data_IF_516941551000
#
_entry.id   IF_516941551000
#
_cell.length_a   1.000
_cell.length_b   1.000
_cell.length_c   1.000
_cell.angle_alpha   90.00
_cell.angle_beta   90.00
_cell.angle_gamma   90.00
#
_symmetry.space_group_name_H-M   'P 1'
#
loop_
_entity.id
_entity.type
_entity.pdbx_description
1 polymer ?
#
# COMPACT_ATOMS: atom_id res chain seq x y z
N UNK A 1 -7.11 -4.41 -16.86
CA UNK A 1 -7.40 -5.63 -18.11
C UNK A 1 -6.03 -5.85 -18.58
N UNK A 2 -5.56 -7.08 -18.58
CA UNK A 2 -4.31 -7.71 -18.77
C UNK A 2 -4.35 -8.51 -19.85
N UNK A 3 -3.52 -8.00 -21.21
CA UNK A 3 -3.23 -8.65 -22.17
C UNK A 3 -1.61 -9.24 -22.84
N UNK A 4 -1.82 -10.61 -23.13
CA UNK A 4 -0.46 -11.50 -23.35
C UNK A 4 -0.32 -12.09 -25.05
N UNK A 5 0.38 -11.77 -25.69
CA UNK A 5 1.12 -12.50 -26.92
C UNK A 5 2.01 -12.33 -27.29
N UNK A 6 2.54 -13.30 -28.39
CA UNK A 6 3.85 -13.25 -28.68
C UNK A 6 4.51 -12.31 -29.74
N UNK A 7 3.65 -11.51 -29.94
CA UNK A 7 3.59 -10.70 -31.44
C UNK A 7 3.34 -9.29 -30.93
N UNK A 8 4.00 -7.72 -31.30
CA UNK A 8 3.44 -6.42 -31.39
C UNK A 8 1.86 -6.85 -31.62
N UNK A 9 1.88 -7.02 -33.30
CA UNK A 9 0.48 -7.00 -33.43
C UNK A 9 -0.70 -7.84 -33.02
N UNK A 10 -0.31 -9.29 -32.71
CA UNK A 10 -1.38 -10.19 -31.66
C UNK A 10 -1.69 -9.61 -30.33
N UNK A 11 -0.50 -8.83 -29.59
CA UNK A 11 -0.70 -7.92 -28.47
C UNK A 11 -1.59 -7.12 -28.71
N UNK A 12 -2.10 -6.53 -29.61
CA UNK A 12 -2.33 -4.77 -30.30
C UNK A 12 -4.61 -5.41 -30.29
N UNK A 13 -4.20 -6.70 -31.11
CA UNK A 13 -5.30 -7.11 -31.47
C UNK A 13 -6.38 -7.75 -30.38
N UNK A 14 -5.50 -8.50 -29.75
CA UNK A 14 -5.84 -9.16 -28.14
C UNK A 14 -6.58 -7.74 -27.21
N UNK A 15 -5.38 -6.87 -27.07
CA UNK A 15 -5.68 -5.58 -26.17
C UNK A 15 -6.89 -4.83 -26.67
N UNK A 16 -7.29 -4.86 -28.09
CA UNK A 16 -8.15 -3.93 -28.70
C UNK A 16 -9.88 -4.67 -28.46
N UNK A 17 -9.99 -6.53 -28.91
CA UNK A 17 -11.09 -6.91 -28.68
C UNK A 17 -11.54 -6.57 -26.81
N UNK A 18 -10.19 -6.80 -26.05
CA UNK A 18 -10.67 -6.75 -24.84
C UNK A 18 -10.89 -5.34 -24.43
N UNK A 19 -10.65 -4.20 -25.10
CA UNK A 19 -11.39 -2.93 -24.88
C UNK A 19 -12.75 -3.02 -25.19
N UNK A 20 -12.40 -3.63 -26.43
CA UNK A 20 -14.03 -3.22 -26.95
C UNK A 20 -15.13 -4.09 -26.20
N UNK A 21 -15.35 -5.10 -26.04
CA UNK A 21 -15.72 -5.71 -24.83
C UNK A 21 -15.98 -5.12 -23.36
N UNK A 22 -15.13 -4.19 -22.45
CA UNK A 22 -15.25 -3.36 -22.05
C UNK A 22 -16.24 -2.23 -22.05
N UNK A 23 -15.92 -1.37 -23.62
CA UNK A 23 -16.64 -0.49 -24.19
C UNK A 23 -18.22 -0.74 -24.15
N UNK A 24 -18.46 -1.84 -24.72
CA UNK A 24 -19.89 -2.23 -24.73
C UNK A 24 -20.21 -2.49 -23.03
N UNK A 25 -19.90 -2.60 -22.45
CA UNK A 25 -20.26 -2.81 -20.96
C UNK A 25 -20.66 -1.57 -20.40
N UNK A 26 -19.62 -0.96 -20.50
CA UNK A 26 -19.42 1.11 -20.31
C UNK A 26 -20.95 1.69 -20.63
N UNK A 27 -20.75 1.68 -21.65
CA UNK A 27 -22.49 2.19 -22.70
C UNK A 27 -23.57 1.80 -21.87
N UNK A 28 -23.82 0.13 -22.19
CA UNK A 28 -24.99 -0.22 -21.85
C UNK A 28 -25.04 0.45 -20.11
N UNK A 29 -24.11 0.50 -19.44
CA UNK A 29 -24.07 1.03 -18.12
C UNK A 29 -24.20 2.61 -17.81
N UNK A 30 -24.32 3.24 -18.84
CA UNK A 30 -24.05 4.65 -18.99
C UNK A 30 -22.35 4.97 -18.33
N UNK A 31 -21.68 4.31 -18.23
CA UNK A 31 -20.34 4.99 -17.52
C UNK A 31 -19.42 5.81 -18.89
N UNK A 32 -18.91 6.96 -18.35
CA UNK A 32 -17.91 7.21 -19.29
C UNK A 32 -16.63 7.16 -18.93
N UNK A 33 -15.31 6.91 -19.17
CA UNK A 33 -14.00 6.53 -19.38
C UNK A 33 -13.01 8.17 -19.10
N UNK A 34 -12.87 7.97 -18.03
CA UNK A 34 -11.55 9.41 -18.11
C UNK A 34 -10.83 9.32 -18.98
N UNK A 35 -10.29 9.80 -20.17
CA UNK A 35 -9.37 9.46 -21.33
C UNK A 35 -7.95 9.71 -20.74
N UNK A 36 -7.86 10.76 -20.15
CA UNK A 36 -6.58 11.10 -19.23
C UNK A 36 -6.17 10.16 -17.80
N UNK A 37 -7.05 9.91 -17.62
CA UNK A 37 -6.51 8.80 -15.95
C UNK A 37 -6.29 7.28 -16.87
N UNK A 38 -6.70 6.95 -18.47
CA UNK A 38 -6.48 6.22 -19.21
C UNK A 38 -5.02 5.65 -19.22
N UNK A 39 -4.17 5.04 -19.08
CA UNK A 39 -3.00 4.91 -19.81
C UNK A 39 -2.68 2.89 -19.42
N UNK A 40 -1.61 2.81 -20.36
CA UNK A 40 -1.44 0.82 -20.13
C UNK A 40 0.21 1.25 -20.10
N UNK A 41 0.70 0.33 -19.48
CA UNK A 41 1.91 -0.45 -19.06
C UNK A 41 2.21 -1.66 -20.21
N UNK A 42 3.55 -1.16 -20.99
CA UNK A 42 3.83 -2.49 -21.97
C UNK A 42 4.62 -3.00 -20.91
N UNK A 43 4.78 -4.58 -20.44
CA UNK A 43 5.19 -5.52 -19.77
C UNK A 43 6.52 -6.65 -21.16
N UNK A 44 7.39 -5.96 -21.62
CA UNK A 44 7.70 -6.57 -23.17
C UNK A 44 9.36 -6.17 -23.03
N UNK A 45 9.88 -7.02 -23.68
CA UNK A 45 11.52 -6.07 -24.35
C UNK A 45 11.07 -5.50 -25.61
N UNK A 46 10.00 -5.50 -26.51
CA UNK A 46 9.31 -4.83 -27.43
C UNK A 46 9.61 -3.89 -27.43
N UNK A 47 11.11 -3.02 -28.90
CA UNK A 47 11.34 -1.16 -28.85
C UNK A 47 10.04 -0.76 -29.05
N UNK A 48 9.14 -1.06 -30.23
CA UNK A 48 7.83 -0.45 -30.64
C UNK A 48 6.52 -1.50 -29.71
N UNK A 49 5.65 -0.78 -29.42
CA UNK A 49 4.65 -1.13 -28.64
C UNK A 49 3.61 -0.90 -29.37
N UNK A 50 1.96 -1.86 -29.15
CA UNK A 50 1.15 -1.69 -29.91
C UNK A 50 0.28 -0.17 -29.27
N UNK A 51 -0.50 0.23 -31.35
CA UNK A 51 -1.13 1.20 -30.60
C UNK A 51 -2.61 0.87 -30.35
N UNK A 52 -2.64 1.49 -28.80
CA UNK A 52 -3.96 0.88 -28.57
C UNK A 52 -5.14 2.43 -28.36
N UNK A 53 -6.28 2.04 -28.64
CA UNK A 53 -7.40 2.89 -29.00
C UNK A 53 -8.28 3.10 -28.00
N UNK A 54 -9.04 3.84 -27.34
CA UNK A 54 -10.40 3.90 -26.64
C UNK A 54 -11.33 4.68 -27.76
N UNK A 55 -11.91 4.01 -28.59
CA UNK A 55 -12.59 4.70 -29.44
C UNK A 55 -12.03 5.60 -30.15
N UNK A 56 -12.15 6.59 -30.74
CA UNK A 56 -10.99 7.16 -31.76
C UNK A 56 -10.06 7.55 -31.11
N UNK A 57 -9.38 7.52 -30.13
CA UNK A 57 -8.51 8.45 -29.09
C UNK A 57 -7.83 6.89 -28.54
N UNK A 58 -6.43 7.79 -28.49
CA UNK A 58 -5.06 6.94 -28.37
C UNK A 58 -4.62 6.31 -26.90
N UNK A 59 -4.91 5.49 -26.38
CA UNK A 59 -4.33 5.18 -25.29
C UNK A 59 -2.88 5.72 -24.94
N UNK A 60 -2.50 6.31 -23.83
CA UNK A 60 -0.88 6.73 -23.10
C UNK A 60 -0.20 5.44 -23.12
N UNK A 61 0.90 5.18 -23.54
CA UNK A 61 2.04 4.13 -22.87
C UNK A 61 2.60 4.91 -22.09
N UNK A 62 2.45 4.61 -21.02
CA UNK A 62 3.39 4.71 -19.52
C UNK A 62 4.68 3.89 -19.75
N UNK A 63 5.74 4.00 -19.10
CA UNK A 63 7.07 3.58 -18.61
C UNK A 63 6.56 3.17 -17.37
N UNK A 64 5.98 3.66 -16.13
CA UNK A 64 5.39 3.53 -14.42
C UNK A 64 3.76 4.21 -14.55
N UNK A 65 3.34 3.12 -14.32
CA UNK A 65 1.79 2.70 -13.98
C UNK A 65 1.43 2.68 -12.64
N UNK A 66 0.81 3.76 -11.81
CA UNK A 66 0.54 3.59 -10.40
C UNK A 66 -1.10 3.05 -10.61
N UNK A 67 -1.01 1.89 -9.81
CA UNK A 67 -2.33 1.27 -9.30
C UNK A 67 -2.57 0.80 -7.86
N UNK A 68 -3.75 1.06 -7.64
CA UNK A 68 -3.79 1.17 -6.21
C UNK A 68 -2.87 1.16 -5.12
N UNK A 69 -2.41 2.60 -5.33
CA UNK A 69 -0.96 3.01 -4.49
C UNK A 69 0.37 3.02 -4.68
N UNK A 70 0.30 1.51 -5.96
CA UNK A 70 2.01 1.11 -6.19
C UNK A 70 1.73 1.02 -7.42
N UNK A 71 3.83 1.48 -7.71
CA UNK A 71 3.99 1.88 -8.87
C UNK A 71 4.83 0.99 -9.35
N UNK A 72 4.60 0.53 -10.94
CA UNK A 72 4.55 -0.91 -11.82
C UNK A 72 5.49 -0.14 -12.94
N UNK A 73 6.90 -0.67 -12.71
CA UNK A 73 7.40 -0.43 -13.84
C UNK A 73 7.74 -1.10 -14.90
N UNK A 74 7.59 -1.14 -16.25
CA UNK A 74 7.84 -1.95 -17.61
C UNK A 74 8.60 -3.26 -17.49
N UNK A 75 9.57 -3.18 -16.13
CA UNK A 75 10.22 -4.34 -16.26
C UNK A 75 10.09 -5.39 -14.82
N UNK A 76 8.92 -4.84 -14.46
CA UNK A 76 8.66 -5.12 -12.80
C UNK A 76 9.42 -4.39 -12.19
N UNK A 77 10.42 -2.95 -12.03
CA UNK A 77 11.39 -2.83 -11.78
C UNK A 77 10.27 -1.53 -10.13
N UNK A 78 10.92 -2.37 -9.26
CA UNK A 78 9.82 -1.56 -8.34
C UNK A 78 10.66 -0.63 -6.94
N UNK A 79 12.04 0.26 -7.84
CA UNK A 79 12.78 1.14 -7.59
C UNK A 79 12.10 2.38 -7.01
N UNK A 80 11.01 2.60 -8.40
CA UNK A 80 10.69 4.06 -8.35
C UNK A 80 9.00 3.77 -7.26
N UNK A 81 8.40 2.61 -7.17
CA UNK A 81 7.40 2.58 -5.93
C UNK A 81 8.38 2.36 -4.61
N UNK A 82 9.15 2.39 -4.39
CA UNK A 82 10.53 2.37 -2.88
C UNK A 82 10.80 3.98 -3.18
N UNK A 83 11.06 4.48 -3.83
CA UNK A 83 11.41 6.68 -3.44
C UNK A 83 10.09 7.05 -3.17
N UNK A 84 9.26 6.69 -3.93
CA UNK A 84 7.56 6.84 -3.52
C UNK A 84 7.19 7.24 -2.19
N UNK A 85 7.60 5.47 -1.64
CA UNK A 85 7.20 5.23 -0.41
C UNK A 85 7.96 5.86 0.39
N UNK A 86 8.89 5.70 0.66
CA UNK A 86 10.20 6.24 1.72
C UNK A 86 10.32 7.99 1.45
N UNK A 87 10.14 8.40 0.40
CA UNK A 87 10.01 9.56 0.56
C UNK A 87 8.40 10.43 1.40
N UNK A 88 7.37 9.59 1.08
CA UNK A 88 6.21 9.66 1.68
C UNK A 88 6.47 9.44 3.23
N UNK A 89 6.96 8.70 3.51
CA UNK A 89 7.06 8.35 5.20
C UNK A 89 8.24 9.25 5.53
N UNK A 90 9.49 9.47 5.11
CA UNK A 90 10.14 10.94 5.67
C UNK A 90 9.28 11.93 5.39
N UNK A 91 8.52 12.06 4.78
CA UNK A 91 7.43 13.41 4.70
C UNK A 91 6.55 13.76 6.02
N UNK A 92 6.23 12.69 6.17
CA UNK A 92 5.20 12.36 7.39
C UNK A 92 6.14 11.99 8.80
N UNK A 93 7.27 11.48 8.43
CA UNK A 93 8.05 11.81 9.48
C UNK A 93 8.51 13.00 10.32
N UNK A 94 9.07 13.77 9.10
CA UNK A 94 9.30 15.25 8.99
C UNK A 94 7.95 16.18 9.85
N UNK A 95 6.96 15.79 9.26
CA UNK A 95 5.89 16.54 10.01
C UNK A 95 5.70 16.30 11.40
N UNK A 96 6.04 15.24 11.73
CA UNK A 96 5.94 14.93 13.44
C UNK A 96 7.38 15.23 14.15
N UNK A 97 8.24 15.77 13.40
CA UNK A 97 9.48 15.95 14.43
C UNK A 97 9.23 17.68 14.47
N UNK A 98 8.71 18.37 13.56
CA UNK A 98 8.14 19.12 13.64
C UNK A 98 7.28 19.79 14.90
N UNK A 99 6.40 19.25 15.58
CA UNK A 99 5.90 19.04 16.83
C UNK A 99 6.46 18.35 17.97
N UNK A 100 7.76 17.79 17.94
CA UNK A 100 8.29 17.23 19.33
C UNK A 100 9.79 16.57 18.66
N UNK A 101 11.36 17.78 19.39
CA UNK A 101 12.42 16.85 18.59
C UNK A 101 12.59 15.58 19.66
N UNK A 102 14.29 15.40 19.23
CA UNK A 102 14.36 14.10 19.77
C UNK A 102 15.30 14.64 21.32
N UNK A 103 15.07 15.43 22.23
CA UNK A 103 15.16 15.68 23.36
C UNK A 103 14.04 16.44 23.99
N UNK A 104 12.77 16.60 23.51
CA UNK A 104 11.77 17.38 24.31
C UNK A 104 10.69 16.69 23.34
N UNK A 105 9.04 17.12 24.34
CA UNK A 105 8.09 16.40 23.45
C UNK A 105 7.83 15.22 23.69
N UNK A 106 8.14 14.52 22.50
CA UNK A 106 7.98 13.01 22.48
C UNK A 106 9.10 11.78 23.34
N UNK A 107 8.29 10.99 23.96
CA UNK A 107 9.16 9.73 24.62
C UNK A 107 10.11 9.16 23.51
N UNK A 108 11.13 8.56 23.92
CA UNK A 108 11.80 7.55 22.57
C UNK A 108 10.89 6.37 22.51
N UNK A 109 10.18 5.70 23.33
CA UNK A 109 9.16 4.59 23.08
C UNK A 109 8.14 5.00 22.27
N UNK A 110 7.68 6.25 22.42
CA UNK A 110 6.47 6.58 21.25
C UNK A 110 6.88 6.88 20.04
N UNK A 111 8.03 7.24 19.97
CA UNK A 111 8.70 7.65 19.03
C UNK A 111 8.89 5.89 17.49
N UNK A 112 9.25 5.42 18.28
CA UNK A 112 9.60 4.04 17.96
C UNK A 112 8.02 3.51 17.51
N UNK A 113 6.98 3.75 18.66
CA UNK A 113 5.93 2.83 18.31
C UNK A 113 5.56 3.82 16.72
N UNK A 114 4.99 4.79 16.78
CA UNK A 114 4.80 5.67 15.59
C UNK A 114 6.05 5.27 14.50
N UNK A 115 6.90 5.21 14.26
CA UNK A 115 7.68 4.75 13.45
C UNK A 115 7.28 3.27 12.97
N UNK A 116 7.10 2.32 13.66
CA UNK A 116 6.42 1.12 13.48
C UNK A 116 4.78 1.04 12.81
N UNK A 117 4.29 2.10 13.29
CA UNK A 117 2.64 1.83 13.00
C UNK A 117 2.94 2.90 11.48
N UNK A 118 3.33 3.92 11.74
CA UNK A 118 3.31 4.96 10.57
C UNK A 118 4.04 4.59 9.25
N UNK A 119 5.48 4.61 9.75
CA UNK A 119 6.57 4.39 8.41
C UNK A 119 6.62 3.37 7.96
N UNK A 120 6.94 2.00 8.63
CA UNK A 120 7.25 0.91 8.37
C UNK A 120 5.73 0.37 7.40
N UNK A 121 4.29 1.16 7.86
CA UNK A 121 3.79 0.30 7.18
C UNK A 121 3.45 1.45 5.84
N UNK A 122 3.97 2.50 6.21
CA UNK A 122 3.95 3.25 5.07
C UNK A 122 4.75 2.77 3.38
N UNK A 123 6.56 2.75 4.06
CA UNK A 123 6.93 1.79 3.23
C UNK A 123 6.24 0.52 2.74
N UNK A 124 5.51 -0.60 3.76
CA UNK A 124 5.25 -1.74 3.47
C UNK A 124 4.01 -1.95 2.41
N UNK A 125 3.96 -0.51 1.87
CA UNK A 125 2.37 -0.80 0.95
C UNK A 125 2.80 -0.92 -0.24
N UNK A 126 2.10 -2.05 -0.52
CA UNK A 126 2.17 -3.74 -1.67
C UNK A 126 3.04 -4.05 -1.40
N UNK A 127 3.78 -4.50 -0.38
CA UNK A 127 4.96 -5.13 0.10
C UNK A 127 4.18 -6.53 -0.74
N UNK A 128 3.05 -7.29 -0.62
CA UNK A 128 2.96 -8.38 -1.10
C UNK A 128 3.35 -8.70 -2.51
N UNK A 129 3.63 -7.55 -3.51
CA UNK A 129 3.78 -7.56 -5.15
C UNK A 129 5.40 -7.68 -5.26
N UNK A 130 6.07 -6.69 -4.42
CA UNK A 130 7.49 -5.99 -4.51
C UNK A 130 8.22 -6.88 -3.44
N UNK A 131 8.01 -7.56 -2.35
CA UNK A 131 9.07 -7.47 -1.29
C UNK A 131 9.46 -8.85 -1.46
N UNK A 132 8.65 -9.67 -2.59
CA UNK A 132 9.35 -11.10 -2.57
C UNK A 132 10.91 -11.71 -3.06
N UNK A 133 11.34 -9.89 -3.70
CA UNK A 133 12.96 -10.20 -4.66
C UNK A 133 13.37 -8.80 -4.20
N UNK A 134 14.11 -8.22 -2.99
CA UNK A 134 14.40 -7.34 -2.74
C UNK A 134 15.82 -7.20 -3.05
N UNK A 135 16.58 -6.83 -3.92
CA UNK A 135 17.75 -6.65 -4.67
C UNK A 135 18.66 -5.68 -3.67
N UNK A 136 19.96 -5.93 -3.48
CA UNK A 136 20.67 -5.13 -3.08
C UNK A 136 20.88 -3.52 -3.03
N UNK A 137 20.60 -2.70 -4.09
CA UNK A 137 20.01 -1.39 -4.12
C UNK A 137 19.45 -1.35 -3.32
N UNK A 138 17.83 -2.28 -3.39
CA UNK A 138 16.95 -1.92 -2.81
C UNK A 138 17.28 -1.79 -1.26
N UNK A 139 18.06 -2.45 -0.72
CA UNK A 139 18.55 -2.78 0.57
C UNK A 139 19.05 -1.30 0.85
N UNK A 140 20.11 -1.21 0.12
CA UNK A 140 20.65 -0.08 0.50
C UNK A 140 19.96 1.56 0.81
N UNK A 141 18.95 1.52 -0.47
CA UNK A 141 17.85 2.97 -0.36
C UNK A 141 16.75 2.71 0.64
N UNK A 142 16.77 1.41 1.77
CA UNK A 142 16.02 0.91 2.44
C UNK A 142 16.38 1.52 3.79
N UNK A 143 17.77 1.07 3.62
CA UNK A 143 18.41 1.80 4.91
C UNK A 143 19.10 3.28 4.84
N UNK A 144 19.16 3.77 3.37
CA UNK A 144 19.33 5.11 3.78
C UNK A 144 18.05 6.01 4.07
N UNK A 145 16.56 5.57 3.74
CA UNK A 145 15.55 6.22 4.20
C UNK A 145 15.41 5.49 5.79
N UNK A 146 15.74 4.38 6.32
CA UNK A 146 15.85 4.31 7.50
C UNK A 146 16.45 5.46 8.49
N UNK A 147 17.63 5.37 8.17
CA UNK A 147 18.82 5.86 8.79
C UNK A 147 17.78 7.20 9.79
N UNK A 148 17.76 8.45 9.11
CA UNK A 148 17.20 9.35 9.77
C UNK A 148 16.10 9.41 10.55
N UNK A 149 15.22 8.53 10.74
CA UNK A 149 14.44 7.64 11.57
C UNK A 149 15.17 7.53 12.70
N UNK A 150 15.98 6.49 12.88
CA UNK A 150 16.34 5.67 14.08
C UNK A 150 17.32 7.07 14.74
N UNK A 151 18.20 7.66 14.24
CA UNK A 151 18.68 8.85 14.44
C UNK A 151 18.03 9.74 15.73
N UNK A 152 16.58 9.98 14.76
CA UNK A 152 15.75 11.02 15.22
C UNK A 152 15.39 9.89 16.99
N UNK A 153 14.57 9.11 16.30
CA UNK A 153 14.67 8.34 18.02
C UNK A 153 15.39 8.14 18.90
N UNK A 154 16.65 7.62 18.71
CA UNK A 154 17.91 7.52 19.36
C UNK A 154 18.40 8.96 20.07
N UNK A 155 18.31 9.80 19.00
CA UNK A 155 19.26 11.38 19.38
C UNK A 155 20.84 11.01 19.62
N UNK A 156 21.17 9.90 19.02
CA UNK A 156 22.58 9.57 18.94
C UNK A 156 23.31 10.64 17.46
N UNK A 157 24.60 10.66 17.74
CA UNK A 157 25.61 11.43 16.81
C UNK A 157 25.06 10.66 15.31
N UNK A 158 25.44 11.60 14.14
CA UNK A 158 25.14 11.00 13.12
C UNK A 158 26.37 10.31 12.40
N UNK A 159 27.61 9.98 12.90
CA UNK A 159 28.76 9.32 12.81
C UNK A 159 28.30 7.63 13.21
N UNK A 160 27.16 7.74 14.42
CA UNK A 160 26.95 5.90 14.64
C UNK A 160 26.45 5.19 13.90
N UNK A 161 27.09 3.69 13.90
CA UNK A 161 26.17 3.24 12.68
C UNK A 161 25.51 2.64 12.46
N UNK A 162 24.85 2.26 11.33
CA UNK A 162 22.95 2.15 11.37
C UNK A 162 22.60 1.00 11.93
N UNK A 163 23.63 -0.36 11.97
CA UNK A 163 23.37 -1.28 12.48
C UNK A 163 23.24 -1.18 14.22
N UNK A 164 23.88 -0.49 14.96
CA UNK A 164 24.19 -0.23 16.42
C UNK A 164 22.62 0.51 16.99
N UNK A 165 22.58 1.51 15.85
CA UNK A 165 20.94 2.37 16.17
C UNK A 165 19.79 0.93 16.22
N UNK A 166 19.54 0.27 14.99
CA UNK A 166 18.78 -0.83 15.05
C UNK A 166 18.81 -1.72 16.31
N UNK A 167 19.78 -2.63 16.66
CA UNK A 167 20.07 -2.82 18.02
C UNK A 167 19.84 -2.18 19.16
N UNK A 168 19.57 -0.93 19.57
CA UNK A 168 19.39 0.06 20.51
C UNK A 168 18.12 0.23 20.74
N UNK A 169 17.37 0.10 19.03
CA UNK A 169 16.23 0.74 19.22
C UNK A 169 15.32 -0.89 19.43
N UNK A 170 15.87 -1.95 19.09
CA UNK A 170 14.86 -2.92 19.03
C UNK A 170 14.31 -2.69 17.22
N UNK A 171 14.77 -2.28 16.50
CA UNK A 171 14.16 -2.34 15.40
C UNK A 171 14.78 -3.03 13.97
N UNK A 172 14.18 -3.62 13.64
CA UNK A 172 14.48 -4.33 12.27
C UNK A 172 15.57 -3.95 11.10
N UNK A 173 16.32 -4.42 10.42
CA UNK A 173 16.71 -3.50 9.53
C UNK A 173 15.44 -3.64 8.47
N UNK A 174 14.71 -2.67 7.44
CA UNK A 174 13.51 -2.30 6.96
C UNK A 174 13.34 -3.60 5.89
N UNK A 175 14.51 -4.14 5.45
CA UNK A 175 14.66 -5.05 4.07
C UNK A 175 14.00 -5.99 4.46
N UNK A 176 14.43 -6.98 5.90
CA UNK A 176 14.26 -7.96 6.53
C UNK A 176 13.33 -8.35 6.92
N UNK A 177 12.68 -6.70 7.71
CA UNK A 177 11.57 -6.80 8.17
C UNK A 177 10.33 -6.65 6.95
N UNK A 178 10.69 -6.27 5.93
CA UNK A 178 9.43 -5.98 4.56
C UNK A 178 9.29 -7.85 3.70
N UNK A 179 10.68 -8.28 3.91
CA UNK A 179 10.88 -9.77 2.77
C UNK A 179 10.07 -10.26 4.22
N UNK A 180 10.18 -10.47 5.39
CA UNK A 180 9.35 -11.51 6.46
C UNK A 180 7.54 -11.11 6.03
N UNK A 181 7.51 -9.80 6.30
CA UNK A 181 5.76 -9.70 5.71
C UNK A 181 5.58 -9.92 4.26
N UNK A 182 6.06 -9.72 3.25
CA UNK A 182 5.98 -10.44 1.74
C UNK A 182 5.35 -11.70 2.05
N UNK A 183 6.72 -12.71 2.89
CA UNK A 183 6.61 -13.85 2.97
C UNK A 183 4.83 -14.25 4.07
N UNK A 184 4.95 -13.74 5.12
CA UNK A 184 3.95 -14.14 6.04
C UNK A 184 2.49 -14.08 4.75
N UNK A 185 2.51 -12.55 4.57
CA UNK A 185 1.23 -12.56 3.63
C UNK A 185 1.24 -13.57 1.98
N UNK A 186 1.95 -14.32 1.68
CA UNK A 186 1.83 -15.22 0.42
C UNK A 186 1.68 -17.09 1.67
N UNK A 187 2.26 -16.79 2.52
CA UNK A 187 1.42 -18.11 3.66
C UNK A 187 -0.13 -18.13 3.92
N UNK A 188 0.03 -17.08 4.63
CA UNK A 188 -1.78 -16.99 5.06
C UNK A 188 -2.75 -16.89 4.21
N UNK A 189 -2.56 -15.26 3.55
CA UNK A 189 -3.36 -15.05 2.55
C UNK A 189 -3.17 -15.53 1.17
N UNK A 190 -2.26 -15.79 0.70
CA UNK A 190 -2.06 -16.11 -0.31
C UNK A 190 -2.10 -18.14 -0.47
N UNK A 191 -2.02 -18.56 0.93
CA UNK A 191 -2.55 -20.32 0.71
C UNK A 191 -1.46 -20.57 -0.43
N UNK A 192 -0.09 -20.21 -0.10
CA UNK A 192 1.23 -20.87 -0.61
C UNK A 192 2.33 -21.52 0.24
N UNK A 193 2.85 -22.46 -0.09
CA UNK A 193 3.91 -23.00 0.89
C UNK A 193 5.04 -22.13 -0.20
N UNK A 194 6.10 -22.05 1.39
CA UNK A 194 7.52 -21.52 0.41
C UNK A 194 8.53 -21.97 1.36
N UNK A 195 9.82 -21.99 0.67
CA UNK A 195 11.11 -22.60 1.22
C UNK A 195 11.83 -21.64 1.14
N UNK A 196 12.41 -21.39 2.68
CA UNK A 196 13.28 -20.84 3.43
C UNK A 196 14.55 -21.37 3.74
N UNK A 197 15.66 -20.88 3.05
CA UNK A 197 17.02 -21.63 3.65
C UNK A 197 16.88 -22.96 3.52
N UNK A 198 16.06 -23.68 2.80
CA UNK A 198 15.70 -24.67 2.59
C UNK A 198 15.03 -25.71 3.75
N UNK A 199 13.89 -24.81 4.67
CA UNK A 199 13.06 -25.38 5.03
C UNK A 199 11.74 -24.71 4.67
N UNK A 200 10.68 -25.90 4.02
CA UNK A 200 9.62 -25.85 3.76
C UNK A 200 8.34 -25.28 5.28
N UNK A 201 7.87 -24.30 4.63
CA UNK A 201 6.58 -23.66 5.30
C UNK A 201 5.68 -23.95 4.88
N UNK A 202 4.15 -24.81 5.12
CA UNK A 202 3.16 -25.14 4.45
C UNK A 202 1.88 -23.98 5.56
N UNK A 203 1.02 -23.43 4.39
CA UNK A 203 0.43 -22.76 4.99
C UNK A 203 -0.26 -23.31 6.10
N UNK A 204 -0.89 -24.61 5.85
CA UNK A 204 -1.82 -25.48 6.81
C UNK A 204 -1.48 -25.63 7.86
N UNK A 205 -0.09 -25.03 8.36
CA UNK A 205 0.11 -25.31 9.75
C UNK A 205 0.39 -23.91 10.20
N UNK A 206 -0.42 -22.85 9.89
CA UNK A 206 -0.65 -22.01 10.35
C UNK A 206 -2.15 -21.52 10.94
N UNK A 207 -2.23 -20.97 11.77
CA UNK A 207 -3.91 -20.59 12.08
C UNK A 207 -4.36 -19.58 11.16
N UNK A 208 -5.60 -19.90 10.82
CA UNK A 208 -6.17 -18.76 9.73
C UNK A 208 -6.62 -17.51 10.40
N UNK A 209 -6.13 -16.46 10.36
CA UNK A 209 -6.36 -15.39 10.88
C UNK A 209 -7.81 -14.88 10.53
N UNK A 210 -8.71 -14.91 11.33
CA UNK A 210 -10.16 -14.45 11.56
C UNK A 210 -10.81 -13.49 11.22
N UNK A 211 -10.70 -13.84 9.68
CA UNK A 211 -11.38 -13.29 9.04
C UNK A 211 -12.77 -12.59 9.62
N UNK A 212 -12.34 -10.74 10.05
CA UNK A 212 -13.13 -10.10 10.83
C UNK A 212 -14.38 -10.31 10.23
N UNK A 213 -15.78 -10.15 11.46
CA UNK A 213 -16.93 -10.38 11.24
C UNK A 213 -17.44 -11.19 10.15
N UNK A 214 -18.01 -12.41 10.43
CA UNK A 214 -18.12 -13.08 10.15
C UNK A 214 -19.98 -12.87 9.36
N UNK A 215 -20.24 -11.98 9.46
CA UNK A 215 -21.68 -11.49 9.09
C UNK A 215 -21.35 -10.25 8.82
N UNK A 216 -22.12 -9.32 7.60
CA UNK A 216 -21.98 -8.05 7.20
C UNK A 216 -22.90 -7.42 8.15
N UNK A 217 -22.29 -6.19 8.68
CA UNK A 217 -23.43 -5.52 9.58
C UNK A 217 -24.62 -5.12 9.22
N UNK A 218 -25.07 -4.92 7.65
CA UNK A 218 -26.21 -4.58 7.61
C UNK A 218 -27.33 -5.76 7.28
N UNK A 219 -26.65 -7.27 7.90
CA UNK A 219 -27.16 -8.29 8.30
C UNK A 219 -28.28 -7.66 9.77
N UNK A 220 -27.67 -7.00 10.55
CA UNK A 220 -28.53 -7.00 11.90
C UNK A 220 -28.71 -5.05 11.84
N UNK A 221 -28.97 -4.77 11.03
CA UNK A 221 -30.07 -3.67 10.94
C UNK A 221 -31.04 -4.51 11.67
N UNK A 222 -31.21 -4.34 13.19
CA UNK A 222 -32.88 -4.43 13.60
C UNK A 222 -33.29 -2.84 13.09
N UNK A 223 -34.45 -3.15 12.52
CA UNK A 223 -35.50 -2.33 12.21
C UNK A 223 -36.13 -1.56 13.18
N UNK A 224 -36.35 -2.07 14.51
CA UNK A 224 -36.86 -1.11 15.53
C UNK A 224 -36.06 -0.54 16.47
N UNK A 225 -34.59 -0.24 15.95
CA UNK A 225 -33.58 0.39 16.67
C UNK A 225 -34.02 2.01 16.30
N UNK A 226 -34.46 2.44 15.05
CA UNK A 226 -34.65 3.89 14.80
C UNK A 226 -35.94 4.06 15.14
N UNK A 227 -36.23 4.22 16.45
CA UNK A 227 -37.84 4.55 16.97
C UNK A 227 -38.09 5.74 16.73
N UNK A 228 -38.22 6.47 15.59
CA UNK A 228 -38.02 8.23 15.32
C UNK A 228 -39.04 8.74 16.32
N UNK A 229 -40.17 8.13 17.14
CA UNK A 229 -40.90 8.69 18.12
C UNK A 229 -40.41 8.90 19.26
N UNK A 230 -39.58 8.29 19.98
CA UNK A 230 -39.31 8.83 21.93
C UNK A 230 -37.96 9.54 21.66
N UNK A 231 -37.66 10.26 21.07
CA UNK A 231 -36.95 11.75 21.70
C UNK A 231 -37.26 13.35 21.77
N UNK A 232 -38.18 13.28 21.25
CA UNK A 232 -39.10 14.57 20.85
C UNK A 232 -39.74 15.51 22.16
N UNK A 233 -39.99 14.72 23.24
CA UNK A 233 -40.16 15.05 24.41
C UNK A 233 -39.45 15.63 25.23
N UNK A 234 -38.56 14.98 25.64
CA UNK A 234 -37.74 15.08 26.72
C UNK A 234 -37.09 16.04 26.80
N UNK A 235 -36.18 16.73 25.89
CA UNK A 235 -35.00 18.00 25.37
C UNK A 235 -35.73 18.84 25.83
N UNK A 236 -36.93 19.54 25.55
CA UNK A 236 -38.01 20.60 25.30
C UNK A 236 -37.93 21.27 27.18
N UNK A 237 -37.52 20.59 28.13
CA UNK A 237 -38.40 20.96 29.43
C UNK A 237 -37.30 21.31 30.01
N UNK A 238 -35.94 21.46 29.79
CA UNK A 238 -34.27 21.38 31.17
C UNK A 238 -34.43 22.74 31.12
N UNK A 239 -34.85 24.07 30.08
CA UNK A 239 -33.82 24.99 30.19
C UNK A 239 -34.56 26.23 30.56
N UNK A 240 -35.57 26.70 31.03
CA UNK A 240 -35.70 27.69 31.67
C UNK A 240 -36.05 28.12 32.88
N UNK A 241 -35.05 27.55 34.53
CA UNK A 241 -35.37 27.89 35.38
C UNK A 241 -34.31 27.92 36.27
N UNK A 242 -33.24 28.96 36.10
CA UNK A 242 -32.40 28.82 37.29
C UNK A 242 -30.98 29.48 37.13
N UNK A 243 -31.00 30.94 36.71
CA UNK A 243 -30.05 32.36 37.09
C UNK A 243 -30.78 33.52 36.92
N UNK A 244 -31.46 33.66 37.95
CA UNK A 244 -31.71 35.21 38.46
C UNK A 244 -31.29 35.13 40.17
#
# INVERSE_FOLDING_TARGET
>A
MTSAAESERKLGTAASEALKIFKTWSDRHGLEISKEKTQFLLLSNLRRGPSIYWGSQRVKRTKTLKYLGVHLGSKLNWAHHLVQQGAKALQQHSQLVKLAGCTWGISPKLRTQLYRAVTERTVAHGVSAWGRYITYRMITKLSQKQRPLLLNITGAYRTSPTSALQVITGIMPLDIKLEAEAQLVQLIRLKKNLTIEGEEYNYETYEEKATGWSRHPAEFIDEERVNLEENLGVVRNQYIHGWL
#
